data_IF_849906642755
#
_entry.id   IF_849906642755
#
_cell.length_a   1.000
_cell.length_b   1.000
_cell.length_c   1.000
_cell.angle_alpha   90.00
_cell.angle_beta   90.00
_cell.angle_gamma   90.00
#
_symmetry.space_group_name_H-M   'P 1'
#
loop_
_entity.id
_entity.type
_entity.pdbx_description
1 polymer ?
#
# COMPACT_ATOMS: atom_id res chain seq x y z
N UNK A 1 25.75 11.18 12.12
CA UNK A 1 24.96 10.36 11.82
C UNK A 1 24.59 10.95 10.30
N UNK A 2 25.09 9.85 8.43
CA UNK A 2 24.66 10.55 7.91
C UNK A 2 23.02 10.78 7.58
N UNK A 3 22.23 12.02 6.92
CA UNK A 3 20.97 11.49 6.89
C UNK A 3 19.94 11.47 6.25
N UNK A 4 18.96 10.74 6.41
CA UNK A 4 18.31 9.83 5.34
C UNK A 4 17.90 10.82 4.53
N UNK A 5 17.74 10.13 3.11
CA UNK A 5 17.51 11.08 1.89
C UNK A 5 16.12 11.66 2.16
N UNK A 6 15.95 12.79 2.42
CA UNK A 6 14.71 13.63 2.97
C UNK A 6 14.16 14.34 1.80
N UNK A 7 14.31 13.61 0.48
CA UNK A 7 13.67 14.42 -0.83
C UNK A 7 12.55 13.26 -1.46
N UNK A 8 11.82 12.95 -1.14
CA UNK A 8 10.50 12.47 -2.35
C UNK A 8 10.77 12.97 -3.30
N UNK A 9 11.04 11.68 -4.57
CA UNK A 9 11.12 12.25 -6.01
C UNK A 9 9.91 13.52 -6.35
N UNK A 10 10.13 14.53 -6.64
CA UNK A 10 9.49 15.65 -7.20
C UNK A 10 8.57 14.81 -7.99
N UNK A 11 6.99 14.65 -7.64
CA UNK A 11 6.08 14.15 -8.13
C UNK A 11 5.83 14.36 -9.69
N UNK A 12 6.50 13.62 -10.39
CA UNK A 12 6.16 13.78 -12.19
C UNK A 12 4.73 14.41 -12.21
N UNK A 13 5.07 15.35 -13.35
CA UNK A 13 2.99 15.49 -13.63
C UNK A 13 2.62 14.62 -14.81
N UNK A 14 2.85 13.06 -13.97
CA UNK A 14 2.27 11.85 -15.03
C UNK A 14 1.44 11.95 -14.79
N UNK A 15 0.12 12.50 -14.24
CA UNK A 15 -1.39 12.62 -14.27
C UNK A 15 -2.18 13.88 -14.26
N UNK A 16 -2.68 13.62 -15.20
CA UNK A 16 -3.40 15.50 -15.60
C UNK A 16 -4.65 15.25 -15.35
N UNK A 17 -5.22 14.26 -14.55
CA UNK A 17 -6.78 13.72 -14.46
C UNK A 17 -6.72 14.76 -13.01
N UNK A 18 -8.37 14.62 -12.66
CA UNK A 18 -8.74 14.66 -10.97
C UNK A 18 -7.58 14.35 -10.16
N UNK A 19 -7.72 14.53 -8.97
CA UNK A 19 -7.05 13.79 -8.21
C UNK A 19 -8.02 13.39 -7.05
N UNK A 20 -8.88 12.16 -7.62
CA UNK A 20 -9.79 11.69 -6.83
C UNK A 20 -9.02 10.13 -6.53
N UNK A 21 -8.92 10.02 -5.24
CA UNK A 21 -8.29 8.37 -4.70
C UNK A 21 -9.30 7.44 -5.16
N UNK A 22 -9.25 6.28 -5.51
CA UNK A 22 -9.70 4.64 -5.50
C UNK A 22 -9.40 4.31 -4.70
N UNK A 23 -10.70 3.63 -4.11
CA UNK A 23 -10.49 2.41 -3.14
C UNK A 23 -11.12 1.21 -3.50
N UNK A 24 -10.66 -0.04 -3.27
CA UNK A 24 -11.27 -1.51 -3.50
C UNK A 24 -11.68 -2.31 -2.31
N UNK A 25 -11.92 -2.65 -2.02
CA UNK A 25 -12.26 -3.94 -1.25
C UNK A 25 -11.91 -5.58 -1.71
N UNK A 26 -12.07 -5.52 -2.97
CA UNK A 26 -11.45 -6.61 -3.16
C UNK A 26 -9.83 -7.32 -3.80
N UNK A 27 -10.00 -8.31 -3.16
CA UNK A 27 -8.47 -9.15 -3.19
C UNK A 27 -8.33 -9.71 -4.55
N UNK A 28 -9.25 -10.35 -5.42
CA UNK A 28 -9.71 -10.41 -6.87
C UNK A 28 -8.55 -10.00 -7.37
N UNK A 29 -8.18 -8.80 -7.44
CA UNK A 29 -7.65 -8.01 -8.70
C UNK A 29 -6.38 -8.02 -8.85
N UNK A 30 -5.93 -8.81 -7.52
CA UNK A 30 -4.25 -9.31 -7.32
C UNK A 30 -3.92 -10.89 -6.94
N UNK A 31 -4.95 -11.22 -6.29
CA UNK A 31 -4.86 -12.82 -6.22
C UNK A 31 -5.31 -14.01 -7.09
N UNK A 32 -6.51 -13.27 -7.69
CA UNK A 32 -7.57 -13.93 -8.89
C UNK A 32 -7.41 -13.75 -10.15
N UNK A 33 -6.28 -12.20 -10.56
CA UNK A 33 -6.46 -12.06 -11.61
C UNK A 33 -7.65 -10.92 -12.44
N UNK A 34 -7.80 -10.66 -11.70
CA UNK A 34 -9.32 -9.64 -11.89
C UNK A 34 -8.94 -8.27 -12.96
N UNK A 35 -8.92 -8.16 -13.74
CA UNK A 35 -7.82 -7.24 -14.39
C UNK A 35 -8.95 -6.08 -14.72
N UNK A 36 -10.45 -6.46 -13.90
CA UNK A 36 -11.38 -4.76 -14.16
C UNK A 36 -10.92 -3.32 -13.67
N UNK A 37 -10.09 -3.60 -12.36
CA UNK A 37 -10.03 -2.11 -11.83
C UNK A 37 -8.75 -1.58 -12.58
N UNK A 38 -7.74 -2.33 -13.52
CA UNK A 38 -6.44 -1.89 -14.04
C UNK A 38 -7.59 -1.26 -15.52
N UNK A 39 -8.36 -2.23 -15.98
CA UNK A 39 -8.85 -1.96 -17.20
C UNK A 39 -10.02 -0.45 -16.96
N UNK A 40 -10.35 -0.44 -16.12
CA UNK A 40 -10.99 0.84 -15.78
C UNK A 40 -10.00 1.78 -15.72
N UNK A 41 -8.93 1.97 -14.67
CA UNK A 41 -8.07 2.67 -14.61
C UNK A 41 -7.18 3.38 -15.92
N UNK A 42 -7.45 2.14 -17.09
CA UNK A 42 -6.23 2.75 -18.44
C UNK A 42 -7.49 3.55 -19.35
N UNK A 43 -8.47 2.67 -18.80
CA UNK A 43 -9.60 4.02 -19.84
C UNK A 43 -9.62 5.35 -20.29
N UNK A 44 -9.94 5.81 -20.91
CA UNK A 44 -9.89 7.94 -20.89
C UNK A 44 -10.92 8.17 -19.86
N UNK A 45 -11.91 7.37 -19.35
CA UNK A 45 -12.48 7.91 -18.36
C UNK A 45 -11.45 7.55 -17.09
N UNK A 46 -11.63 6.43 -16.53
CA UNK A 46 -10.24 6.14 -15.92
C UNK A 46 -9.20 6.77 -15.39
N UNK A 47 -8.26 7.42 -16.62
CA UNK A 47 -7.33 8.31 -16.75
C UNK A 47 -7.47 9.60 -16.29
N UNK A 48 -8.75 10.29 -16.60
CA UNK A 48 -9.54 11.43 -15.92
C UNK A 48 -9.55 11.31 -14.34
N UNK A 49 -9.96 10.50 -14.14
CA UNK A 49 -10.40 10.39 -12.33
C UNK A 49 -9.31 9.53 -11.40
N UNK A 50 -8.41 9.00 -11.89
CA UNK A 50 -7.59 8.22 -11.23
C UNK A 50 -6.17 8.65 -11.21
N UNK A 51 -6.33 9.96 -10.42
CA UNK A 51 -4.62 10.83 -10.32
C UNK A 51 -4.35 10.79 -8.90
N UNK A 52 -5.66 10.43 -8.09
CA UNK A 52 -5.30 10.44 -6.60
C UNK A 52 -4.37 8.94 -5.90
N UNK A 53 -4.83 9.48 -5.00
CA UNK A 53 -3.89 7.92 -4.04
C UNK A 53 -4.92 6.27 -4.39
N UNK A 54 -4.19 5.56 -4.58
CA UNK A 54 -4.89 4.26 -4.47
C UNK A 54 -5.05 3.22 -3.11
N UNK A 55 -6.32 2.73 -2.53
CA UNK A 55 -6.10 2.11 -1.50
C UNK A 55 -6.79 0.59 -1.75
N UNK A 56 -6.05 -0.12 -1.38
CA UNK A 56 -6.20 -2.04 -2.19
C UNK A 56 -6.19 -2.55 -0.86
N UNK A 57 -6.93 -3.07 -0.52
CA UNK A 57 -7.26 -4.33 0.37
C UNK A 57 -5.89 -5.15 -0.01
N UNK A 58 -5.49 -6.16 1.19
CA UNK A 58 -4.13 -6.82 1.24
C UNK A 58 -4.82 -7.86 2.20
N UNK A 59 -5.60 -7.41 2.98
CA UNK A 59 -5.69 -8.48 4.70
C UNK A 59 -6.50 -8.20 5.43
N UNK A 60 -7.33 -8.66 6.22
CA UNK A 60 -8.27 -8.51 6.70
C UNK A 60 -8.32 -9.72 8.45
N UNK A 61 -9.21 -9.29 9.32
CA UNK A 61 -8.76 -10.01 11.22
C UNK A 61 -8.82 -11.50 10.39
N UNK A 62 -8.96 -12.25 9.37
CA UNK A 62 -8.91 -13.62 9.14
C UNK A 62 -7.15 -13.50 8.70
N UNK A 63 -6.33 -12.84 8.30
CA UNK A 63 -4.89 -13.33 8.22
C UNK A 63 -4.40 -12.05 8.21
N UNK A 64 -4.35 -11.57 9.54
CA UNK A 64 -3.68 -10.16 9.49
C UNK A 64 -2.08 -10.57 9.96
N UNK A 65 -1.63 -11.79 10.05
CA UNK A 65 0.05 -12.56 10.51
C UNK A 65 0.39 -13.00 8.87
N UNK A 66 -0.53 -12.35 8.15
CA UNK A 66 0.59 -13.26 6.72
C UNK A 66 0.14 -12.42 5.34
N UNK A 67 0.70 -11.73 4.50
CA UNK A 67 0.02 -11.25 3.25
C UNK A 67 0.17 -12.47 2.43
N UNK A 68 -0.96 -13.01 1.85
CA UNK A 68 -1.31 -14.24 0.71
C UNK A 68 -0.73 -13.68 -0.42
N UNK A 69 0.08 -14.35 -1.59
CA UNK A 69 0.53 -14.35 -2.91
C UNK A 69 0.88 -13.06 -3.12
N UNK A 70 1.62 -12.79 -2.13
CA UNK A 70 2.76 -12.03 -2.71
C UNK A 70 3.97 -11.37 -3.36
N UNK A 71 3.52 -12.49 -4.44
CA UNK A 71 4.46 -12.11 -5.28
C UNK A 71 3.10 -11.61 -7.11
N UNK A 72 2.32 -12.13 -6.20
CA UNK A 72 1.28 -11.30 -7.46
C UNK A 72 0.62 -10.20 -7.00
N UNK A 73 0.81 -10.03 -5.64
CA UNK A 73 0.46 -8.42 -5.12
C UNK A 73 1.63 -7.59 -6.02
N UNK A 74 2.92 -7.76 -5.92
CA UNK A 74 3.95 -7.16 -6.67
C UNK A 74 3.97 -6.98 -7.85
N UNK A 75 3.66 -8.28 -8.57
CA UNK A 75 3.36 -7.75 -9.72
C UNK A 75 2.20 -6.80 -10.41
N UNK A 76 0.61 -6.77 -9.76
CA UNK A 76 -0.16 -6.17 -9.62
C UNK A 76 0.26 -4.55 -9.66
N UNK A 77 0.52 -4.44 -8.30
CA UNK A 77 1.50 -2.96 -8.12
C UNK A 77 2.17 -2.50 -9.25
N UNK A 78 3.19 -2.95 -9.96
CA UNK A 78 3.73 -3.13 -10.70
C UNK A 78 3.00 -2.60 -12.58
N UNK A 79 1.91 -3.67 -12.79
CA UNK A 79 1.17 -3.59 -13.40
C UNK A 79 0.26 -2.42 -13.35
N UNK A 80 -0.28 -1.99 -12.21
CA UNK A 80 -1.06 -0.49 -11.96
C UNK A 80 -0.74 0.87 -12.20
N UNK A 81 0.88 0.82 -11.76
CA UNK A 81 1.55 1.65 -12.23
C UNK A 81 1.64 2.44 -13.37
N UNK A 82 2.30 1.11 -14.47
CA UNK A 82 2.75 0.98 -15.75
C UNK A 82 1.36 1.43 -16.58
N UNK A 83 0.16 0.72 -16.55
CA UNK A 83 -0.71 0.53 -17.45
C UNK A 83 -1.69 2.15 -16.84
N UNK A 84 -2.05 2.24 -15.46
CA UNK A 84 -2.83 3.36 -15.55
C UNK A 84 -2.16 4.95 -15.92
N UNK A 85 -0.80 4.68 -15.12
CA UNK A 85 0.23 6.07 -15.34
C UNK A 85 -0.37 6.85 -13.90
N UNK A 86 -1.25 6.28 -12.80
CA UNK A 86 -0.94 6.76 -11.28
C UNK A 86 0.25 6.74 -10.75
N UNK A 87 0.66 7.87 -10.07
CA UNK A 87 1.71 8.05 -9.40
C UNK A 87 1.37 8.37 -7.96
N UNK A 88 0.08 8.55 -7.68
CA UNK A 88 -0.19 8.62 -6.31
C UNK A 88 0.29 7.09 -4.66
N UNK A 89 -0.36 7.43 -3.94
CA UNK A 89 0.67 6.56 -3.32
C UNK A 89 -0.58 5.27 -3.08
N UNK A 90 0.63 4.18 -3.34
CA UNK A 90 -0.57 2.89 -3.26
C UNK A 90 -0.47 2.39 -1.36
N UNK A 91 -1.75 2.67 -1.07
CA UNK A 91 -2.08 2.74 0.42
C UNK A 91 -2.49 0.98 -0.01
N UNK A 92 -1.45 0.37 1.24
CA UNK A 92 -1.92 -1.65 1.49
C UNK A 92 -2.80 -1.66 2.27
N UNK A 93 -3.82 -1.78 2.56
CA UNK A 93 -4.78 -1.79 3.21
C UNK A 93 -5.00 -2.63 4.16
N UNK A 94 -5.06 -3.01 5.39
CA UNK A 94 -5.74 -4.04 6.57
C UNK A 94 -6.96 -3.53 6.51
N UNK A 95 -8.07 -4.43 6.13
CA UNK A 95 -9.75 -4.04 6.10
C UNK A 95 -10.34 -4.75 7.41
N UNK A 96 -11.31 -4.18 7.65
CA UNK A 96 -12.32 -4.69 8.80
C UNK A 96 -12.11 -4.79 9.83
N UNK A 97 -11.33 -3.53 10.39
CA UNK A 97 -10.67 -3.76 11.39
C UNK A 97 -11.71 -3.36 12.66
N UNK A 98 -12.15 -3.91 13.55
CA UNK A 98 -13.20 -3.42 14.77
C UNK A 98 -12.68 -4.30 15.81
N UNK A 99 -13.41 -3.49 16.79
CA UNK A 99 -12.88 -3.06 18.19
C UNK A 99 -12.24 -4.61 18.91
N UNK A 100 -12.38 -5.57 18.80
CA UNK A 100 -11.63 -7.01 18.97
C UNK A 100 -10.47 -7.43 18.57
N UNK A 101 -10.17 -6.32 17.16
CA UNK A 101 -8.91 -6.54 16.02
C UNK A 101 -7.59 -5.80 16.58
N UNK A 102 -7.95 -4.71 17.56
CA UNK A 102 -6.88 -3.91 17.94
C UNK A 102 -5.32 -4.26 17.86
N UNK A 103 -5.42 -5.12 18.64
CA UNK A 103 -3.99 -5.90 18.95
C UNK A 103 -3.51 -6.43 17.63
N UNK A 104 -4.19 -6.94 16.57
CA UNK A 104 -4.07 -7.31 15.10
C UNK A 104 -3.41 -6.28 14.59
N UNK A 105 -4.74 -5.06 14.22
CA UNK A 105 -3.66 -4.06 13.54
C UNK A 105 -2.52 -3.70 13.83
N UNK A 106 -1.89 -3.40 15.17
CA UNK A 106 -0.86 -3.84 15.51
C UNK A 106 0.25 -4.45 14.99
N UNK A 107 -0.35 -6.04 15.27
CA UNK A 107 0.63 -7.01 14.67
C UNK A 107 0.58 -6.87 12.92
N UNK A 108 0.06 -6.29 12.68
CA UNK A 108 -0.41 -6.18 10.99
C UNK A 108 1.25 -5.23 10.35
N UNK A 109 0.88 -4.36 11.17
CA UNK A 109 2.64 -4.16 11.01
C UNK A 109 3.92 -4.18 10.76
N UNK A 110 3.92 -5.32 11.54
CA UNK A 110 4.79 -6.41 11.51
C UNK A 110 4.69 -7.08 9.96
N UNK A 111 3.60 -7.23 9.64
CA UNK A 111 3.63 -8.24 8.64
C UNK A 111 3.66 -7.67 7.56
N UNK A 112 3.14 -6.45 7.68
CA UNK A 112 3.68 -5.70 6.57
C UNK A 112 5.54 -5.22 6.37
N UNK A 113 6.15 -4.83 7.34
CA UNK A 113 7.28 -4.89 6.91
C UNK A 113 8.15 -6.33 6.51
N UNK A 114 8.01 -7.40 7.09
CA UNK A 114 8.53 -8.79 6.74
C UNK A 114 7.85 -8.92 5.37
N UNK A 115 6.52 -8.31 4.46
CA UNK A 115 6.64 -8.17 3.19
C UNK A 115 7.71 -7.48 2.74
N UNK A 116 7.37 -6.40 3.04
CA UNK A 116 8.64 -5.44 2.54
C UNK A 116 9.52 -5.82 2.33
N UNK A 117 10.18 -6.72 3.41
CA UNK A 117 11.75 -7.24 3.12
C UNK A 117 11.81 -8.57 2.61
N UNK A 118 10.88 -9.40 2.35
CA UNK A 118 11.18 -10.70 1.84
C UNK A 118 10.13 -10.49 0.24
N UNK A 119 9.70 -9.90 -0.25
CA UNK A 119 9.20 -10.08 -1.83
C UNK A 119 9.58 -8.36 -2.34
N UNK A 120 10.05 -7.59 -1.72
CA UNK A 120 10.34 -6.22 -2.55
C UNK A 120 11.93 -5.50 -2.30
N UNK A 121 12.47 -5.54 -3.72
CA UNK A 121 13.58 -5.12 -3.61
C UNK A 121 13.92 -4.42 -3.94
N UNK A 122 15.09 -3.31 -4.20
CA UNK A 122 15.55 -1.98 -4.68
C UNK A 122 14.74 -1.32 -5.86
N UNK A 123 15.12 -2.65 -6.96
CA UNK A 123 14.15 -2.44 -8.32
C UNK A 123 13.16 -2.60 -8.11
N UNK A 124 12.18 -3.51 -7.63
CA UNK A 124 10.97 -3.51 -7.12
C UNK A 124 10.08 -2.01 -6.18
N UNK A 125 11.36 -1.64 -5.49
CA UNK A 125 10.18 -0.68 -5.07
C UNK A 125 10.55 0.90 -5.80
N UNK A 126 11.22 1.06 -6.88
CA UNK A 126 11.48 2.31 -7.68
C UNK A 126 10.12 2.15 -8.56
N UNK A 127 9.80 0.48 -8.43
CA UNK A 127 8.83 0.94 -9.49
C UNK A 127 7.61 0.64 -8.80
N UNK A 128 7.31 0.76 -7.75
CA UNK A 128 5.82 0.51 -7.24
C UNK A 128 5.73 2.15 -6.28
N UNK A 129 6.95 2.57 -5.58
CA UNK A 129 6.49 3.85 -4.93
C UNK A 129 6.05 4.90 -5.43
N UNK A 130 5.60 5.68 -4.51
CA UNK A 130 5.21 5.50 -3.36
C UNK A 130 3.88 4.29 -2.80
N UNK A 131 4.48 3.79 -2.00
CA UNK A 131 3.50 2.93 -1.38
C UNK A 131 3.54 3.05 0.44
N UNK A 132 2.37 2.72 0.81
CA UNK A 132 2.14 2.82 2.43
C UNK A 132 1.18 2.14 2.98
N UNK A 133 0.98 1.52 4.47
CA UNK A 133 -0.01 1.05 4.80
C UNK A 133 -0.87 1.40 5.29
N UNK A 134 -1.95 1.53 5.54
CA UNK A 134 -3.34 2.01 5.72
C UNK A 134 -4.38 1.19 6.49
N UNK A 135 -5.26 1.86 6.68
CA UNK A 135 -6.09 0.76 8.08
C UNK A 135 -7.62 1.00 7.82
N UNK A 136 -8.68 0.17 7.55
CA UNK A 136 -9.86 0.26 7.49
C UNK A 136 -10.63 0.25 9.23
N UNK A 137 -10.72 1.32 10.08
CA UNK A 137 -10.54 0.91 11.57
C UNK A 137 -11.62 1.34 11.77
N UNK A 138 -12.32 0.75 12.29
CA UNK A 138 -13.71 1.01 13.39
C UNK A 138 -14.02 0.83 14.51
N UNK A 139 -14.13 1.61 15.94
CA UNK A 139 -14.49 1.16 17.07
C UNK A 139 -13.36 0.78 17.92
N UNK A 140 -11.91 1.18 17.48
CA UNK A 140 -10.99 0.93 18.41
C UNK A 140 -10.43 1.84 19.64
N UNK A 141 -9.69 0.96 20.28
CA UNK A 141 -9.55 2.11 21.28
C UNK A 141 -7.78 3.32 20.94
N UNK A 142 -8.46 4.03 21.39
CA UNK A 142 -7.16 4.99 20.96
C UNK A 142 -5.44 4.87 21.31
N UNK A 143 -5.52 3.88 21.85
CA UNK A 143 -4.09 3.65 22.53
C UNK A 143 -3.59 2.41 21.35
N UNK A 144 -4.63 1.82 20.87
CA UNK A 144 -3.92 1.07 19.89
C UNK A 144 -3.84 1.60 18.24
N UNK A 145 -4.35 2.42 18.05
CA UNK A 145 -3.66 3.76 16.79
C UNK A 145 -2.67 4.25 17.26
N UNK A 146 -2.04 4.65 18.46
CA UNK A 146 -0.86 5.05 18.51
C UNK A 146 0.61 4.45 18.34
N UNK A 147 -0.20 3.55 19.03
CA UNK A 147 0.70 2.30 19.06
C UNK A 147 1.06 1.66 17.30
N UNK A 148 0.49 1.70 16.48
CA UNK A 148 0.49 0.89 15.21
C UNK A 148 0.72 2.21 14.62
N UNK A 149 0.79 3.49 14.64
CA UNK A 149 1.46 4.65 14.38
C UNK A 149 2.87 4.47 14.36
N UNK A 150 3.14 4.46 16.12
CA UNK A 150 4.57 4.77 16.59
C UNK A 150 5.07 3.49 15.50
N UNK A 151 5.22 2.18 15.36
CA UNK A 151 5.34 0.79 14.88
C UNK A 151 5.57 1.22 13.25
N UNK A 152 5.14 1.75 12.76
CA UNK A 152 4.95 2.12 11.16
C UNK A 152 6.06 3.43 11.26
N UNK A 153 5.86 4.24 11.89
CA UNK A 153 7.46 5.02 11.74
C UNK A 153 8.68 4.23 12.19
N UNK A 154 8.52 3.46 12.91
CA UNK A 154 9.86 2.66 13.68
C UNK A 154 10.32 1.49 12.09
N UNK A 155 9.46 0.90 11.63
CA UNK A 155 9.42 0.31 10.41
C UNK A 155 9.70 1.15 9.15
N UNK A 156 9.76 2.44 8.76
CA UNK A 156 10.37 3.19 7.79
C UNK A 156 11.27 3.12 8.24
N UNK A 157 11.98 3.24 9.60
CA UNK A 157 13.55 3.70 9.43
C UNK A 157 13.92 2.31 9.11
N UNK A 158 13.72 0.75 9.98
CA UNK A 158 14.31 -0.17 9.46
C UNK A 158 14.41 -0.50 8.16
N UNK A 159 13.42 -0.32 7.19
CA UNK A 159 13.31 -0.27 6.02
C UNK A 159 14.21 0.03 5.13
N UNK A 160 14.28 1.38 5.38
CA UNK A 160 15.42 2.42 4.79
C UNK A 160 16.83 2.23 4.53
N UNK A 161 16.90 1.60 6.46
CA UNK A 161 18.20 1.70 6.44
C UNK A 161 18.14 0.43 6.24
N UNK A 162 17.81 -0.62 6.53
CA UNK A 162 18.32 -2.34 6.06
C UNK A 162 17.97 -2.47 4.58
N UNK A 163 17.44 -1.78 3.83
CA UNK A 163 16.93 -2.08 2.22
C UNK A 163 17.99 -1.17 1.62
N UNK A 164 18.39 0.21 1.83
CA UNK A 164 19.08 0.45 1.24
C UNK A 164 18.21 1.57 0.38
N UNK A 165 17.00 2.33 0.35
CA UNK A 165 16.04 2.72 -0.01
C UNK A 165 16.48 4.43 -0.15
#
# INVERSE_FOLDING_TARGET
PPTPPTSRPPPSDACTGNKIATYTWSQSYWREGDESLVNFAKSDMGRQWNCGDLYINIADASNYNFIKDQTNLVSWMKKWRQESGNNGIIWLTYGDVVDKSGEKMVAFVNTFEQFLMRSVNAQTMAEIAPIGISFDVEHIADNYYKEALQKSQDMIVEVTQGMGY
#
